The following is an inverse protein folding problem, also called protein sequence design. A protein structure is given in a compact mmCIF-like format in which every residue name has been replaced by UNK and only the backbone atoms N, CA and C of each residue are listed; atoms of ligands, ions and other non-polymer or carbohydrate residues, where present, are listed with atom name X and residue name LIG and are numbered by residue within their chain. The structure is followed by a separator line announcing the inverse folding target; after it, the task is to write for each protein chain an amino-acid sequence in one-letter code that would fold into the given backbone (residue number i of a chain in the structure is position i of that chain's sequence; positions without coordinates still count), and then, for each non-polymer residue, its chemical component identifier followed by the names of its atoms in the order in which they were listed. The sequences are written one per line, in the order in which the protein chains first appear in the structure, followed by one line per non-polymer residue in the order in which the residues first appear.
data_IF_924822342116
#
_entry.id   IF_924822342116
#
_cell.length_a   1.000
_cell.length_b   1.000
_cell.length_c   1.000
_cell.angle_alpha   90.00
_cell.angle_beta   90.00
_cell.angle_gamma   90.00
#
_symmetry.space_group_name_H-M   'P 1'
#
loop_
_entity.id
_entity.type
_entity.pdbx_description
1 polymer ?
#
# COMPACT_ATOMS: atom_id res chain seq x y z
N UNK A 1 7.67 8.58 10.73
CA UNK A 1 7.33 10.15 10.81
C UNK A 1 6.13 10.29 9.19
N UNK A 2 5.86 11.37 8.99
CA UNK A 2 5.10 12.02 7.49
C UNK A 2 6.11 13.22 7.37
N UNK A 3 6.65 14.11 6.61
CA UNK A 3 6.53 14.96 6.27
C UNK A 3 5.69 16.09 5.16
N UNK A 4 4.96 16.83 5.50
CA UNK A 4 4.54 17.26 3.85
C UNK A 4 5.38 17.98 2.90
N UNK A 5 5.19 18.29 1.63
CA UNK A 5 5.85 18.97 1.10
C UNK A 5 5.00 19.06 -0.57
N UNK A 6 4.47 20.76 -0.44
CA UNK A 6 4.02 21.02 -1.60
C UNK A 6 4.58 21.16 -2.68
N UNK A 7 6.15 21.06 -2.83
CA UNK A 7 6.98 20.74 -3.57
C UNK A 7 6.96 19.56 -4.59
N UNK A 8 7.36 19.20 -3.30
CA UNK A 8 8.18 17.55 -3.58
C UNK A 8 7.66 16.60 -3.46
N UNK A 9 6.12 16.98 -2.74
CA UNK A 9 4.99 15.97 -2.18
C UNK A 9 5.49 15.15 -1.16
N UNK A 10 4.28 14.85 -0.56
CA UNK A 10 4.32 13.97 0.76
C UNK A 10 5.38 12.67 0.98
N UNK A 11 6.13 12.66 2.31
CA UNK A 11 7.25 11.58 2.49
C UNK A 11 7.24 10.79 3.91
N UNK A 12 7.54 9.74 3.72
CA UNK A 12 7.59 8.87 5.17
C UNK A 12 9.34 8.26 5.55
N UNK A 13 9.69 9.07 6.97
CA UNK A 13 10.73 8.44 7.18
C UNK A 13 10.32 7.41 8.17
N UNK A 14 11.43 6.36 7.72
CA UNK A 14 11.24 4.98 8.49
C UNK A 14 12.95 5.05 9.10
N UNK A 15 12.89 4.98 10.19
CA UNK A 15 13.92 5.36 10.89
C UNK A 15 14.17 3.28 11.59
N UNK A 16 15.58 3.05 11.35
CA UNK A 16 16.22 1.79 11.96
C UNK A 16 16.27 2.08 13.45
N UNK A 17 17.01 3.11 13.73
CA UNK A 17 17.05 3.34 15.24
C UNK A 17 16.08 3.81 16.24
N UNK A 18 15.99 3.19 17.39
CA UNK A 18 14.64 3.65 18.23
C UNK A 18 14.73 4.71 18.50
N UNK A 19 15.78 5.43 18.95
CA UNK A 19 16.07 6.75 19.00
C UNK A 19 16.12 7.95 18.50
N UNK A 20 16.12 7.11 17.02
CA UNK A 20 16.22 8.09 16.09
C UNK A 20 15.23 9.94 16.07
N UNK A 21 15.80 10.83 15.86
CA UNK A 21 15.35 11.99 15.79
C UNK A 21 14.10 12.21 15.07
N UNK A 22 13.15 13.11 15.27
CA UNK A 22 12.45 13.51 14.49
C UNK A 22 13.22 14.55 13.95
N UNK A 23 13.05 14.87 12.37
CA UNK A 23 14.09 15.58 12.01
C UNK A 23 12.97 16.90 10.72
N UNK A 24 12.53 18.29 11.69
CA UNK A 24 11.96 19.08 10.84
C UNK A 24 13.30 19.66 9.47
N UNK A 25 12.36 19.22 8.56
CA UNK A 25 12.82 19.37 6.93
C UNK A 25 12.54 20.54 5.75
N UNK A 26 12.72 21.15 5.07
CA UNK A 26 12.57 22.31 4.42
C UNK A 26 12.07 22.15 2.98
N UNK A 27 13.19 20.83 2.60
CA UNK A 27 13.24 20.23 1.38
C UNK A 27 13.83 18.53 1.56
N UNK A 28 13.80 17.74 0.53
CA UNK A 28 14.28 16.45 0.64
C UNK A 28 15.40 16.88 0.86
N UNK A 29 16.66 18.10 0.31
CA UNK A 29 17.60 17.77 0.08
C UNK A 29 18.03 18.17 1.86
N UNK A 30 17.40 18.96 2.20
CA UNK A 30 17.89 19.44 3.66
C UNK A 30 17.46 17.85 4.38
N UNK A 31 17.12 17.37 4.48
CA UNK A 31 16.58 15.99 4.87
C UNK A 31 17.55 15.34 5.12
N UNK A 32 17.71 15.01 3.41
CA UNK A 32 18.80 13.71 3.24
C UNK A 32 19.92 14.48 4.21
N UNK A 33 20.42 15.32 3.72
CA UNK A 33 21.28 16.33 4.77
C UNK A 33 21.68 15.89 6.26
N UNK A 34 20.26 16.22 7.13
CA UNK A 34 20.20 16.18 8.12
C UNK A 34 20.13 14.59 8.89
N UNK A 35 19.08 13.54 7.97
CA UNK A 35 19.36 12.31 7.96
C UNK A 35 21.02 11.60 8.03
N UNK A 36 21.96 12.35 7.33
CA UNK A 36 23.26 11.79 7.23
C UNK A 36 23.80 11.51 8.38
N UNK A 37 24.28 10.07 8.42
CA UNK A 37 24.78 9.55 9.59
C UNK A 37 23.80 8.40 10.44
N UNK A 38 22.61 8.53 9.77
CA UNK A 38 21.31 7.98 10.94
C UNK A 38 21.11 6.59 9.64
N UNK A 39 20.53 5.80 10.05
CA UNK A 39 19.71 4.55 8.76
C UNK A 39 18.85 4.71 9.04
N UNK A 40 18.52 5.57 7.56
CA UNK A 40 16.72 6.13 7.49
C UNK A 40 16.75 5.81 6.11
N UNK A 41 15.32 5.46 6.11
CA UNK A 41 15.00 5.44 4.29
C UNK A 41 13.40 6.89 4.28
N UNK A 42 14.06 7.36 3.16
CA UNK A 42 12.61 8.69 3.04
C UNK A 42 11.99 7.64 1.88
N UNK A 43 10.65 7.82 1.92
CA UNK A 43 9.70 7.07 0.78
C UNK A 43 8.87 8.23 0.69
N UNK A 44 8.44 8.25 -0.64
CA UNK A 44 7.23 8.87 -1.03
C UNK A 44 6.23 8.30 -1.00
N UNK A 45 5.37 8.98 -0.20
CA UNK A 45 4.11 9.31 -0.02
C UNK A 45 2.82 9.49 -0.89
N UNK A 46 1.44 9.25 -1.02
CA UNK A 46 0.58 9.77 -1.99
C UNK A 46 0.78 10.12 -3.58
N UNK A 47 1.54 8.83 -3.88
CA UNK A 47 1.85 8.86 -5.23
C UNK A 47 0.41 9.42 -6.32
N UNK A 48 0.96 9.61 -6.88
CA UNK A 48 -0.37 9.38 -8.14
C UNK A 48 -1.37 10.48 -7.98
N UNK A 49 -0.97 11.52 -7.10
CA UNK A 49 -1.91 12.58 -7.05
C UNK A 49 -1.28 13.84 -7.80
N UNK A 50 -1.64 15.39 -7.87
CA UNK A 50 -1.49 16.31 -8.83
C UNK A 50 -0.19 17.13 -7.80
N UNK A 51 0.96 17.43 -8.25
CA UNK A 51 2.19 17.89 -7.81
C UNK A 51 1.76 18.99 -7.28
N UNK A 52 2.10 20.02 -6.82
CA UNK A 52 1.82 20.83 -6.20
C UNK A 52 0.79 21.10 -5.12
N UNK A 53 0.22 19.73 -4.78
CA UNK A 53 -0.73 19.51 -3.86
C UNK A 53 -0.32 18.66 -2.72
N UNK A 54 -0.48 17.57 -3.15
CA UNK A 54 0.33 16.49 -2.11
C UNK A 54 0.92 15.41 -3.43
N UNK A 55 0.91 15.17 -4.41
CA UNK A 55 1.19 14.32 -5.35
C UNK A 55 3.14 14.49 -5.28
N UNK A 56 3.14 13.10 -5.39
CA UNK A 56 4.97 13.38 -5.32
C UNK A 56 5.32 13.48 -6.83
N UNK A 57 6.51 14.62 -7.02
CA UNK A 57 7.43 15.30 -8.06
C UNK A 57 8.59 14.17 -8.64
N UNK A 58 8.79 12.94 -9.29
CA UNK A 58 9.50 12.23 -10.02
C UNK A 58 10.85 12.95 -9.91
N UNK A 59 10.49 14.64 -10.24
CA UNK A 59 12.14 15.10 -10.52
C UNK A 59 13.17 15.17 -8.78
N UNK A 60 12.33 15.16 -7.81
CA UNK A 60 13.20 14.85 -6.86
C UNK A 60 13.35 13.49 -6.42
N UNK A 61 13.13 12.63 -6.78
CA UNK A 61 13.58 11.23 -6.67
C UNK A 61 14.92 10.77 -7.07
N UNK A 62 15.81 10.10 -6.22
CA UNK A 62 17.00 9.60 -6.00
C UNK A 62 17.50 8.51 -5.22
N UNK A 63 17.62 7.83 -6.43
CA UNK A 63 18.19 6.43 -7.03
C UNK A 63 19.01 6.13 -5.93
N UNK A 64 18.76 5.07 -4.92
CA UNK A 64 20.24 4.57 -4.05
C UNK A 64 19.30 4.43 -2.28
N UNK A 65 20.36 4.08 -1.64
CA UNK A 65 19.88 3.23 -0.24
C UNK A 65 18.97 4.80 0.57
N UNK A 66 18.66 5.48 0.10
CA UNK A 66 17.69 6.34 1.07
C UNK A 66 16.59 6.32 0.74
N UNK A 67 16.34 5.95 -0.40
CA UNK A 67 15.00 5.89 -1.22
C UNK A 67 15.09 4.56 -1.99
N UNK A 68 14.95 3.55 -1.39
CA UNK A 68 14.93 2.17 -2.04
C UNK A 68 13.43 1.60 -3.21
N UNK A 69 12.43 2.42 -1.87
CA UNK A 69 10.83 2.07 -2.48
C UNK A 69 9.97 2.77 -2.78
N UNK A 70 8.85 3.09 -3.22
CA UNK A 70 7.73 4.02 -3.09
C UNK A 70 6.41 3.31 -2.50
N UNK A 71 5.74 4.13 -2.00
CA UNK A 71 3.93 3.56 -2.06
C UNK A 71 3.38 3.57 -3.18
N UNK A 72 3.01 2.42 -3.80
CA UNK A 72 1.55 2.40 -4.75
C UNK A 72 0.62 2.32 -4.20
N UNK A 73 0.56 1.99 -2.95
CA UNK A 73 -1.04 1.83 -2.80
C UNK A 73 -1.40 2.06 -0.76
N UNK A 74 -2.10 2.49 -0.83
CA UNK A 74 -2.70 3.18 0.94
C UNK A 74 -4.38 3.17 0.79
N UNK A 75 -4.72 3.73 1.87
CA UNK A 75 -6.05 3.79 2.06
C UNK A 75 -6.85 4.87 1.13
N UNK A 76 -5.65 5.35 0.90
CA UNK A 76 -6.34 6.68 -0.06
C UNK A 76 -6.11 6.35 -1.81
N UNK A 77 -5.89 4.61 -2.03
CA UNK A 77 -6.06 4.22 -3.27
C UNK A 77 -4.58 3.70 -3.85
N UNK A 78 -4.64 3.64 -5.03
CA UNK A 78 -3.86 3.28 -5.83
C UNK A 78 -3.39 3.92 -6.70
N UNK A 79 -1.92 4.26 -6.71
CA UNK A 79 -0.74 4.80 -7.54
C UNK A 79 0.00 4.34 -8.80
N UNK A 80 -0.55 3.12 -9.18
CA UNK A 80 -0.23 2.30 -10.11
C UNK A 80 0.31 3.26 -11.28
N UNK A 81 -1.48 3.75 -12.00
CA UNK A 81 -1.24 4.50 -12.68
C UNK A 81 -2.66 5.72 -12.86
N UNK A 82 -3.03 6.48 -13.59
CA UNK A 82 -3.98 7.38 -13.67
C UNK A 82 -5.41 6.87 -14.32
N UNK A 83 -5.06 5.60 -15.27
CA UNK A 83 -6.07 4.45 -15.59
C UNK A 83 -6.33 3.51 -14.63
N UNK A 84 -5.99 3.43 -13.87
CA UNK A 84 -6.33 2.19 -12.89
C UNK A 84 -7.73 1.70 -12.27
N UNK A 85 -8.19 -0.03 -11.99
CA UNK A 85 -9.43 0.34 -11.94
C UNK A 85 -9.79 0.53 -10.29
N UNK A 86 -8.88 1.20 -9.46
CA UNK A 86 -9.15 1.43 -8.34
C UNK A 86 -8.84 3.14 -8.38
N UNK A 87 -9.60 3.94 -8.18
CA UNK A 87 -9.51 5.06 -7.77
C UNK A 87 -9.36 5.46 -6.89
N UNK A 88 -8.72 6.48 -6.43
CA UNK A 88 -8.35 7.26 -5.12
C UNK A 88 -9.73 7.35 -4.34
N UNK A 89 -9.48 6.99 -2.79
CA UNK A 89 -10.84 6.78 -2.36
C UNK A 89 -11.19 8.44 -1.82
N UNK A 90 -10.06 9.21 -1.83
CA UNK A 90 -9.48 10.19 -0.74
C UNK A 90 -9.85 12.11 -1.67
N UNK A 91 -10.44 13.05 -1.03
CA UNK A 91 -10.24 13.90 -1.48
C UNK A 91 -8.81 14.98 -1.30
N UNK A 92 -7.61 14.34 -2.21
CA UNK A 92 -6.25 14.70 -1.28
C UNK A 92 -5.42 15.73 -2.97
N UNK A 93 -7.13 15.77 -3.83
CA UNK A 93 -6.58 16.29 -5.41
C UNK A 93 -6.94 15.38 -6.12
N UNK A 94 -6.78 15.41 -7.83
CA UNK A 94 -6.73 15.00 -9.08
C UNK A 94 -5.60 14.14 -9.07
N UNK A 95 -5.90 13.15 -9.90
CA UNK A 95 -5.17 12.15 -10.62
C UNK A 95 -4.60 12.55 -11.37
N UNK A 96 -2.73 12.66 -11.69
CA UNK A 96 -2.14 12.94 -12.39
C UNK A 96 -1.07 11.98 -12.86
N UNK A 97 -0.79 11.53 -14.38
CA UNK A 97 -0.18 10.42 -14.48
C UNK A 97 1.50 10.45 -14.38
N UNK A 98 1.85 12.19 -14.30
CA UNK A 98 3.68 12.71 -14.02
C UNK A 98 3.84 12.03 -12.43
N UNK A 99 2.77 11.66 -11.25
CA UNK A 99 2.76 11.71 -10.30
C UNK A 99 2.64 9.99 -10.14
N UNK A 100 2.62 8.80 -10.81
CA UNK A 100 2.02 7.58 -11.07
C UNK A 100 3.87 6.82 -10.99
N UNK A 101 3.80 5.12 -10.72
CA UNK A 101 4.46 4.19 -10.26
C UNK A 101 5.27 4.35 -12.08
N UNK A 102 3.91 3.96 -12.45
CA UNK A 102 4.02 3.79 -13.66
C UNK A 102 5.16 4.81 -15.01
N UNK A 103 4.96 6.04 -14.43
CA UNK A 103 5.29 7.47 -14.77
C UNK A 103 7.01 7.06 -14.22
N UNK A 104 7.17 6.96 -13.43
CA UNK A 104 8.43 6.39 -12.51
C UNK A 104 9.33 5.90 -13.34
N UNK A 105 8.86 4.65 -13.27
CA UNK A 105 9.38 3.61 -14.46
C UNK A 105 9.96 3.98 -15.65
N UNK A 106 9.40 4.93 -16.51
CA UNK A 106 9.43 5.35 -17.48
C UNK A 106 10.19 6.26 -17.82
N UNK A 107 10.53 6.66 -16.52
CA UNK A 107 11.94 7.72 -16.65
C UNK A 107 13.35 6.61 -16.40
N UNK A 108 13.07 5.59 -16.35
CA UNK A 108 14.48 5.37 -16.02
C UNK A 108 14.62 5.05 -14.59
N UNK A 109 14.15 5.18 -13.24
CA UNK A 109 13.94 4.90 -12.17
C UNK A 109 14.11 3.62 -11.87
N UNK A 110 14.75 3.23 -10.55
CA UNK A 110 14.92 1.53 -9.88
C UNK A 110 14.18 1.98 -8.63
N UNK A 111 13.26 1.14 -8.43
CA UNK A 111 12.89 1.18 -6.96
C UNK A 111 11.98 0.01 -6.92
N UNK A 112 11.81 -0.72 -5.34
CA UNK A 112 10.86 -1.28 -4.99
C UNK A 112 9.59 -0.63 -4.73
N UNK A 113 8.53 -1.14 -4.69
CA UNK A 113 7.08 -1.29 -4.40
C UNK A 113 6.44 -1.89 -3.48
N UNK A 114 6.08 -0.71 -2.48
CA UNK A 114 5.03 -1.12 -1.17
C UNK A 114 3.66 -0.57 -1.60
N UNK A 115 3.22 -1.03 -0.07
CA UNK A 115 2.02 -0.68 -0.01
C UNK A 115 2.10 -0.40 1.63
N UNK A 116 1.13 0.83 2.22
CA UNK A 116 0.94 0.98 3.70
C UNK A 116 -0.12 0.83 3.88
N UNK A 117 -0.79 1.52 5.26
CA UNK A 117 -2.42 1.44 5.84
C UNK A 117 -2.44 2.99 5.42
N UNK A 118 -1.73 3.71 5.88
CA UNK A 118 -1.65 5.03 5.97
C UNK A 118 -3.11 5.19 7.03
N UNK A 119 -2.81 4.48 8.40
CA UNK A 119 -4.46 4.11 9.06
C UNK A 119 -4.03 5.23 10.59
N UNK A 120 -5.15 6.00 10.29
CA UNK A 120 -5.66 7.47 10.89
C UNK A 120 -6.08 6.91 12.02
N UNK A 121 -6.41 5.79 12.76
CA UNK A 121 -7.28 5.35 13.49
C UNK A 121 -6.73 4.73 15.05
N UNK A 122 -5.44 4.54 14.85
CA UNK A 122 -4.82 4.05 15.66
C UNK A 122 -4.39 2.65 15.53
N UNK A 123 -4.98 2.13 14.28
CA UNK A 123 -4.81 0.72 13.91
C UNK A 123 -3.72 0.53 12.77
N UNK A 124 -2.80 0.40 12.77
CA UNK A 124 -1.54 0.41 11.64
C UNK A 124 -1.31 -1.44 11.80
N UNK A 125 -1.54 -1.50 10.32
CA UNK A 125 -1.54 -3.40 9.07
C UNK A 125 -3.27 -3.12 9.44
N UNK A 126 -3.94 -2.76 9.66
CA UNK A 126 -5.48 -3.31 9.55
C UNK A 126 -6.07 -3.99 8.07
N UNK A 127 -6.83 -4.93 8.70
CA UNK A 127 -7.60 -5.80 7.37
C UNK A 127 -7.69 -5.10 6.49
N UNK A 128 -7.25 -5.53 5.41
CA UNK A 128 -8.17 -4.42 3.99
C UNK A 128 -7.39 -3.20 3.44
N UNK A 129 -6.69 -2.51 4.10
CA UNK A 129 -5.53 -1.68 3.91
C UNK A 129 -3.93 -2.02 3.24
N UNK A 130 -3.83 -1.19 2.57
CA UNK A 130 -2.39 -1.84 2.00
C UNK A 130 -1.21 -2.40 2.74
N UNK A 131 -0.20 -3.43 2.20
CA UNK A 131 0.79 -3.95 3.55
C UNK A 131 1.74 -3.84 2.50
N UNK A 132 3.39 -3.99 2.86
CA UNK A 132 4.73 -4.49 2.72
C UNK A 132 4.59 -6.06 2.91
N UNK A 133 4.96 -6.43 1.98
CA UNK A 133 5.74 -8.21 1.93
C UNK A 133 7.00 -7.76 1.90
N UNK A 134 7.99 -8.26 2.81
CA UNK A 134 9.49 -8.94 2.65
C UNK A 134 10.19 -9.88 2.61
N UNK A 135 11.09 -9.95 1.60
CA UNK A 135 11.68 -10.74 1.57
C UNK A 135 12.72 -10.93 2.14
N UNK A 136 13.06 -11.48 3.61
CA UNK A 136 14.29 -11.92 4.19
C UNK A 136 14.73 -12.94 5.00
N UNK A 137 15.73 -13.20 5.13
CA UNK A 137 15.86 -14.54 5.26
C UNK A 137 15.77 -15.15 6.91
N UNK A 138 15.21 -13.55 7.73
CA UNK A 138 14.69 -14.20 8.82
C UNK A 138 14.02 -12.55 9.68
N UNK A 139 13.67 -13.01 10.46
CA UNK A 139 12.64 -12.17 11.37
C UNK A 139 12.96 -11.49 11.92
N UNK A 140 14.41 -10.77 11.80
CA UNK A 140 15.17 -9.66 12.93
C UNK A 140 15.19 -8.34 11.95
N UNK A 141 15.38 -7.04 13.12
CA UNK A 141 15.83 -6.33 11.99
C UNK A 141 16.61 -5.87 11.23
N UNK A 142 17.89 -6.39 10.97
CA UNK A 142 18.50 -6.27 10.42
C UNK A 142 18.39 -6.94 8.88
N UNK A 143 17.94 -7.92 9.18
CA UNK A 143 17.15 -8.54 7.56
C UNK A 143 16.53 -8.30 7.12
N UNK A 144 15.45 -7.64 7.94
CA UNK A 144 14.11 -7.04 7.43
C UNK A 144 14.94 -5.86 6.65
N UNK A 145 15.76 -4.76 7.16
CA UNK A 145 16.38 -3.64 7.07
C UNK A 145 16.96 -3.79 5.47
N UNK A 146 17.91 -5.34 5.62
CA UNK A 146 18.46 -5.26 4.52
C UNK A 146 18.12 -5.48 3.09
N UNK A 147 16.62 -6.10 3.35
CA UNK A 147 15.27 -6.57 2.60
C UNK A 147 14.90 -5.10 1.83
N UNK A 148 14.93 -4.59 2.77
CA UNK A 148 13.46 -3.60 2.38
C UNK A 148 14.71 -2.01 1.62
N UNK A 149 16.21 -2.38 1.86
CA UNK A 149 17.18 -1.62 1.10
C UNK A 149 18.19 -1.71 0.11
N UNK A 150 17.95 -3.43 -0.30
CA UNK A 150 17.84 -4.34 -1.75
C UNK A 150 16.49 -4.27 -2.20
N UNK A 151 15.37 -3.87 -2.15
CA UNK A 151 14.18 -3.69 -2.89
C UNK A 151 13.19 -5.09 -2.67
N UNK A 152 13.74 -6.16 -1.99
CA UNK A 152 12.93 -7.35 -1.66
C UNK A 152 11.82 -6.98 -1.37
N UNK A 153 10.67 -6.38 -1.80
CA UNK A 153 9.76 -5.74 -1.14
C UNK A 153 8.66 -6.01 -2.19
N UNK A 154 7.25 -6.38 -2.08
CA UNK A 154 6.26 -6.50 -2.65
C UNK A 154 5.25 -5.55 -2.22
N UNK A 155 4.07 -4.94 -2.67
CA UNK A 155 2.91 -4.50 -2.29
C UNK A 155 1.60 -5.17 -2.42
N UNK A 156 0.77 -5.28 -1.22
CA UNK A 156 -0.30 -6.09 -0.85
C UNK A 156 -1.62 -5.10 -0.80
N UNK A 157 -2.96 -5.08 -1.10
CA UNK A 157 -3.89 -3.99 -1.37
C UNK A 157 -5.19 -4.44 -0.67
N UNK A 158 -4.99 -5.08 0.58
CA UNK A 158 -6.03 -5.84 1.30
C UNK A 158 -6.31 -6.82 1.66
N UNK A 159 -5.52 -8.26 1.03
CA UNK A 159 -5.48 -9.64 1.40
C UNK A 159 -4.32 -10.04 1.21
N UNK A 160 -3.61 -10.80 1.70
CA UNK A 160 -2.11 -10.81 2.20
C UNK A 160 -2.02 -12.06 0.65
N UNK A 161 -1.58 -11.57 -0.08
CA UNK A 161 -1.03 -12.09 -1.53
C UNK A 161 0.93 -11.95 -1.15
N UNK A 162 1.06 -13.25 -1.15
CA UNK A 162 2.42 -13.90 -1.34
C UNK A 162 2.74 -14.01 -3.03
N UNK A 163 3.87 -13.56 -2.99
CA UNK A 163 4.66 -13.06 -4.68
C UNK A 163 5.68 -13.96 -4.58
N UNK A 164 6.00 -14.89 -5.44
CA UNK A 164 7.72 -15.04 -5.14
C UNK A 164 8.02 -15.09 -6.68
N UNK A 165 8.25 -14.14 -7.67
CA UNK A 165 8.71 -13.50 -8.44
C UNK A 165 10.12 -13.40 -9.27
N UNK A 166 11.00 -14.16 -9.71
CA UNK A 166 12.03 -14.31 -10.26
C UNK A 166 12.41 -13.92 -11.47
N UNK A 167 13.43 -13.37 -11.93
CA UNK A 167 13.30 -13.56 -13.29
C UNK A 167 15.15 -14.16 -13.49
N UNK A 168 15.45 -14.61 -14.10
CA UNK A 168 16.34 -15.95 -13.99
C UNK A 168 16.57 -16.12 -12.69
N UNK A 169 17.45 -15.98 -11.71
CA UNK A 169 17.58 -16.66 -10.50
C UNK A 169 16.80 -15.69 -9.50
N UNK A 170 17.35 -14.35 -9.95
CA UNK A 170 16.82 -12.66 -9.33
C UNK A 170 15.62 -12.80 -8.45
N UNK A 171 16.04 -11.65 -7.48
CA UNK A 171 14.48 -11.63 -6.40
C UNK A 171 14.05 -10.28 -7.50
N UNK A 172 12.97 -10.19 -6.96
CA UNK A 172 12.12 -8.92 -6.79
C UNK A 172 12.89 -7.86 -6.27
N UNK A 173 13.23 -6.42 -7.30
CA UNK A 173 14.02 -5.38 -6.86
C UNK A 173 15.64 -5.67 -7.37
N UNK A 174 16.14 -6.88 -7.72
CA UNK A 174 17.27 -7.06 -8.33
C UNK A 174 16.97 -6.31 -9.65
N UNK A 175 18.12 -5.80 -10.37
CA UNK A 175 18.96 -5.59 -11.53
C UNK A 175 19.53 -6.73 -11.96
N UNK A 176 18.55 -7.20 -13.84
CA UNK A 176 19.44 -8.39 -14.36
C UNK A 176 19.58 -7.82 -15.66
N UNK A 177 21.15 -8.35 -16.02
CA UNK A 177 21.77 -7.87 -17.10
C UNK A 177 21.60 -9.33 -17.76
N UNK A 178 21.65 -9.19 -19.21
CA UNK A 178 21.39 -10.07 -20.28
C UNK A 178 20.49 -10.25 -21.47
N UNK A 179 20.12 -11.09 -22.30
CA UNK A 179 19.25 -11.28 -23.38
C UNK A 179 18.29 -12.47 -22.90
N UNK A 180 18.59 -13.25 -21.76
CA UNK A 180 17.51 -14.20 -21.48
C UNK A 180 16.81 -14.03 -20.38
N UNK A 181 15.33 -14.56 -20.29
CA UNK A 181 14.67 -13.89 -19.88
C UNK A 181 13.74 -15.14 -19.31
N UNK A 182 13.88 -15.78 -18.10
CA UNK A 182 13.22 -16.82 -17.38
C UNK A 182 12.52 -16.48 -16.53
N UNK A 183 11.00 -16.04 -16.26
CA UNK A 183 10.46 -15.86 -15.43
C UNK A 183 10.11 -17.13 -14.91
N UNK A 184 9.98 -17.31 -13.46
CA UNK A 184 9.35 -18.25 -12.48
C UNK A 184 8.48 -17.36 -11.85
N UNK A 185 7.06 -17.74 -11.44
CA UNK A 185 6.17 -16.63 -10.90
C UNK A 185 5.64 -17.86 -10.07
N UNK A 186 5.03 -17.80 -8.64
CA UNK A 186 3.88 -18.70 -7.80
C UNK A 186 3.98 -17.41 -7.01
N UNK A 187 1.71 -17.51 -6.81
CA UNK A 187 1.14 -16.29 -6.37
C UNK A 187 0.41 -17.48 -5.89
N UNK A 188 0.41 -16.54 -3.92
CA UNK A 188 -0.78 -17.15 -3.11
C UNK A 188 -1.03 -16.03 -2.40
N UNK A 189 -2.83 -16.14 -2.81
CA UNK A 189 -3.80 -15.94 -1.88
C UNK A 189 -4.55 -16.34 -0.92
N UNK A 190 -4.58 -15.56 0.37
CA UNK A 190 -5.93 -15.78 1.18
C UNK A 190 -7.23 -16.41 0.41
N UNK A 191 -7.56 -15.87 -0.71
CA UNK A 191 -8.81 -16.49 -1.64
C UNK A 191 -8.04 -16.75 -3.06
N UNK A 192 -9.58 -16.76 -3.87
CA UNK A 192 -9.16 -17.52 -5.30
C UNK A 192 -8.38 -16.16 -5.80
N UNK A 193 -7.19 -16.75 -6.59
CA UNK A 193 -6.82 -15.42 -7.72
C UNK A 193 -7.81 -15.66 -8.93
N UNK A 194 -8.19 -14.54 -9.59
CA UNK A 194 -8.57 -13.98 -10.42
C UNK A 194 -8.00 -14.17 -11.77
N UNK A 195 -7.06 -13.38 -11.35
CA UNK A 195 -5.64 -13.60 -12.34
C UNK A 195 -4.60 -12.79 -11.96
N UNK A 196 -3.39 -13.35 -13.18
CA UNK A 196 -2.21 -12.81 -12.67
C UNK A 196 -1.33 -12.45 -14.02
N UNK A 197 -1.44 -11.34 -13.89
CA UNK A 197 -0.13 -10.43 -15.02
C UNK A 197 0.89 -10.36 -14.89
N UNK A 198 1.66 -10.75 -16.02
CA UNK A 198 3.18 -9.92 -16.37
C UNK A 198 3.22 -8.68 -16.74
N UNK A 199 3.69 -7.52 -16.31
CA UNK A 199 3.48 -6.36 -17.05
C UNK A 199 4.80 -6.06 -17.10
N UNK A 200 5.44 -5.34 -18.26
CA UNK A 200 6.77 -5.66 -18.61
C UNK A 200 6.09 -3.52 -19.32
N UNK A 201 7.00 -2.45 -19.16
CA UNK A 201 6.60 -1.10 -19.21
C UNK A 201 5.26 -0.87 -19.55
N UNK A 202 4.63 -0.82 -19.03
CA UNK A 202 3.38 -0.75 -18.57
C UNK A 202 2.44 -1.12 -19.13
N UNK A 203 3.17 -2.42 -20.14
CA UNK A 203 1.79 -3.33 -21.04
C UNK A 203 1.93 -4.83 -20.34
N UNK A 204 0.72 -5.57 -20.64
CA UNK A 204 0.05 -6.69 -20.17
C UNK A 204 1.43 -7.57 -21.23
N UNK A 205 2.30 -8.25 -20.72
CA UNK A 205 3.18 -9.14 -21.38
C UNK A 205 2.13 -10.49 -21.67
N UNK A 206 2.41 -10.99 -20.46
CA UNK A 206 1.08 -11.97 -20.40
C UNK A 206 0.26 -11.89 -19.53
N UNK A 207 -0.99 -12.30 -19.29
CA UNK A 207 -1.89 -12.68 -18.30
C UNK A 207 -2.52 -14.62 -18.29
N UNK A 208 -2.60 -14.73 -16.88
CA UNK A 208 -2.80 -16.40 -16.85
C UNK A 208 -4.27 -16.46 -16.07
N UNK A 209 -5.28 -16.38 -16.08
CA UNK A 209 -6.19 -17.22 -15.38
C UNK A 209 -5.96 -17.92 -14.29
N UNK A 210 -6.73 -17.65 -13.13
CA UNK A 210 -7.04 -18.64 -12.15
C UNK A 210 -7.95 -19.72 -12.37
N UNK A 211 -8.24 -20.64 -11.66
CA UNK A 211 -9.01 -22.09 -12.32
C UNK A 211 -10.22 -21.27 -12.29
N UNK A 212 -10.72 -21.45 -13.73
CA UNK A 212 -12.23 -21.51 -14.26
C UNK A 212 -13.20 -22.08 -12.92
N UNK A 213 -12.84 -23.12 -12.49
CA UNK A 213 -14.08 -23.55 -11.47
C UNK A 213 -13.44 -23.01 -9.94
N UNK A 214 -14.71 -22.11 -9.36
CA UNK A 214 -14.42 -21.91 -7.87
C UNK A 214 -13.95 -23.02 -7.66
N UNK A 215 -13.34 -23.29 -6.58
CA UNK A 215 -13.03 -24.66 -5.29
C UNK A 215 -14.44 -24.01 -4.41
N UNK A 216 -15.36 -25.29 -4.84
CA UNK A 216 -16.65 -25.06 -4.44
C UNK A 216 -16.00 -25.22 -2.85
N UNK A 217 -16.62 -24.67 -1.89
CA UNK A 217 -16.37 -24.58 0.08
C UNK A 217 -16.64 -26.29 0.39
N UNK A 218 -16.26 -26.38 0.74
CA UNK A 218 -16.31 -27.76 1.68
C UNK A 218 -17.35 -27.43 2.79
N UNK A 219 -18.52 -28.19 2.75
CA UNK A 219 -20.07 -27.85 2.76
C UNK A 219 -20.80 -27.00 1.84
N UNK A 220 -22.04 -26.36 2.78
CA UNK A 220 -23.09 -25.26 2.49
C UNK A 220 -22.82 -23.66 2.92
N UNK A 221 -21.46 -23.38 3.65
CA UNK A 221 -21.38 -22.28 4.32
C UNK A 221 -19.53 -22.11 4.05
N UNK A 222 -19.35 -20.63 3.07
CA UNK A 222 -18.20 -20.48 3.20
C UNK A 222 -18.26 -19.13 4.15
N UNK A 223 -17.16 -19.03 5.26
CA UNK A 223 -16.55 -17.74 6.28
C UNK A 223 -15.71 -16.74 5.31
N UNK A 224 -16.11 -15.52 5.11
CA UNK A 224 -15.43 -14.04 4.24
C UNK A 224 -15.17 -13.34 4.90
N UNK A 225 -14.75 -12.33 4.81
CA UNK A 225 -14.17 -10.83 5.71
C UNK A 225 -14.83 -9.78 4.27
N UNK A 226 -15.84 -9.25 4.78
CA UNK A 226 -16.17 -7.97 4.42
C UNK A 226 -15.68 -6.80 5.03
N UNK A 227 -14.95 -5.84 4.01
CA UNK A 227 -14.38 -4.37 4.33
C UNK A 227 -16.03 -3.75 3.86
N UNK A 228 -16.01 -2.73 4.62
CA UNK A 228 -17.30 -1.56 4.39
C UNK A 228 -16.83 -0.35 4.15
N UNK A 229 -16.26 0.59 3.26
CA UNK A 229 -16.24 1.77 3.87
C UNK A 229 -17.11 2.99 3.43
N UNK A 230 -16.74 4.10 4.59
CA UNK A 230 -17.73 5.22 4.36
C UNK A 230 -16.96 6.42 3.74
N UNK A 231 -17.43 6.80 3.18
CA UNK A 231 -17.10 7.90 2.00
C UNK A 231 -17.01 9.38 3.48
N UNK A 232 -16.19 10.30 2.88
CA UNK A 232 -15.31 11.31 3.70
C UNK A 232 -16.32 12.28 3.58
N UNK A 233 -16.71 13.19 4.25
CA UNK A 233 -17.77 14.76 4.38
C UNK A 233 -16.27 15.86 3.92
N UNK A 234 -17.27 16.34 2.76
CA UNK A 234 -15.97 17.39 2.49
C UNK A 234 -16.40 18.47 3.22
N UNK A 235 -17.27 18.77 4.03
CA UNK A 235 -17.78 19.98 4.91
C UNK A 235 -17.57 19.28 6.15
N UNK A 236 -16.24 20.77 6.87
CA UNK A 236 -16.13 20.74 7.99
C UNK A 236 -16.74 20.29 9.22
N UNK A 237 -18.08 19.44 9.21
CA UNK A 237 -18.75 18.90 10.20
C UNK A 237 -19.41 17.70 10.22
N UNK A 238 -19.56 16.91 11.64
CA UNK A 238 -20.00 15.92 11.86
C UNK A 238 -20.59 15.38 11.41
N UNK A 239 -20.69 13.94 10.88
CA UNK A 239 -21.64 13.00 10.30
C UNK A 239 -21.71 11.86 11.21
N UNK A 240 -22.95 11.79 11.46
CA UNK A 240 -23.34 10.81 12.15
C UNK A 240 -23.95 9.49 11.08
N UNK A 241 -22.70 8.35 11.59
CA UNK A 241 -23.34 7.41 10.27
C UNK A 241 -23.91 6.28 11.20
N UNK A 242 -25.62 6.01 10.51
CA UNK A 242 -26.03 4.43 11.72
C UNK A 242 -26.16 3.44 10.27
N UNK A 243 -25.28 2.76 10.69
CA UNK A 243 -25.60 1.78 9.79
C UNK A 243 -25.82 -0.18 10.68
N UNK A 244 -26.63 -0.78 9.48
CA UNK A 244 -27.16 -2.40 9.61
C UNK A 244 -26.72 -3.02 8.90
N UNK A 245 -26.02 -4.33 9.20
CA UNK A 245 -25.53 -5.69 8.31
C UNK A 245 -26.34 -6.58 8.38
N UNK A 246 -26.70 -7.27 7.59
CA UNK A 246 -27.54 -7.93 8.01
C UNK A 246 -27.01 -9.50 6.56
N UNK A 247 -27.26 -10.58 6.62
CA UNK A 247 -27.05 -11.29 5.95
C UNK A 247 -28.20 -12.28 5.73
N UNK A 248 -28.57 -12.81 4.75
CA UNK A 248 -30.04 -13.17 4.30
C UNK A 248 -29.72 -15.14 4.64
N UNK A 249 -28.91 -15.65 4.66
CA UNK A 249 -28.55 -16.80 4.86
C UNK A 249 -26.85 -16.46 5.85
N UNK A 250 -26.88 -17.02 7.12
CA UNK A 250 -25.32 -17.40 7.52
C UNK A 250 -25.36 -16.61 8.72
N UNK A 251 -24.71 -16.29 9.46
CA UNK A 251 -24.36 -15.70 10.61
C UNK A 251 -22.72 -14.41 10.46
N UNK A 252 -22.71 -13.31 11.06
CA UNK A 252 -21.91 -12.58 11.23
C UNK A 252 -21.36 -12.71 12.94
N UNK A 253 -20.10 -13.13 12.44
CA UNK A 253 -19.27 -13.57 13.35
C UNK A 253 -18.55 -12.36 14.24
N UNK A 254 -18.22 -11.62 13.54
CA UNK A 254 -17.27 -10.20 14.14
C UNK A 254 -17.18 -8.82 13.63
N UNK A 255 -17.14 -7.70 14.00
CA UNK A 255 -17.48 -6.97 13.60
C UNK A 255 -15.64 -6.10 14.60
N UNK A 256 -14.98 -5.65 13.05
CA UNK A 256 -13.67 -4.67 13.45
C UNK A 256 -13.84 -3.57 13.32
N UNK A 257 -14.13 -2.31 13.83
CA UNK A 257 -14.03 -1.04 13.63
C UNK A 257 -12.66 -0.34 13.49
N UNK A 258 -12.57 0.25 12.28
CA UNK A 258 -11.27 1.24 12.00
C UNK A 258 -11.68 2.22 11.65
N UNK A 259 -12.20 3.15 12.37
CA UNK A 259 -12.86 4.34 12.28
C UNK A 259 -12.04 5.49 12.64
N UNK A 260 -11.78 6.64 12.12
CA UNK A 260 -10.63 7.65 12.66
C UNK A 260 -11.11 8.57 13.62
N UNK A 261 -10.20 8.10 14.87
CA UNK A 261 -10.96 9.70 15.59
C UNK A 261 -12.19 9.39 16.35
N UNK A 262 -12.64 8.12 16.26
CA UNK A 262 -14.04 7.86 17.10
C UNK A 262 -13.97 6.93 17.83
N UNK A 263 -14.41 6.89 19.19
CA UNK A 263 -14.91 5.64 19.99
C UNK A 263 -16.40 4.88 19.09
N UNK A 264 -15.80 3.74 19.17
CA UNK A 264 -16.81 3.22 17.89
C UNK A 264 -16.93 1.81 19.29
N UNK A 265 -18.69 1.31 19.31
CA UNK A 265 -18.56 0.56 20.19
C UNK A 265 -18.92 -0.42 19.24
N UNK A 266 -18.86 -1.43 19.12
CA UNK A 266 -18.30 -2.96 18.11
C UNK A 266 -19.78 -3.39 18.51
N UNK A 267 -20.88 -4.46 17.76
CA UNK A 267 -21.89 -4.81 17.92
C UNK A 267 -21.32 -5.80 18.95
N UNK A 268 -22.27 -6.46 19.91
CA UNK A 268 -22.07 -7.68 20.58
C UNK A 268 -22.10 -8.66 19.32
N UNK A 269 -21.72 -10.05 19.89
CA UNK A 269 -21.94 -10.91 18.73
C UNK A 269 -23.13 -11.70 18.66
N UNK A 270 -23.84 -11.60 17.44
CA UNK A 270 -24.77 -11.88 17.14
C UNK A 270 -25.53 -9.73 16.60
N UNK A 271 -24.98 -9.40 17.25
CA UNK A 271 -25.53 -8.14 16.52
C UNK A 271 -25.13 -7.45 15.32
N UNK A 272 -25.79 -6.36 14.56
CA UNK A 272 -25.48 -6.62 13.21
C UNK A 272 -25.66 -4.72 13.00
N UNK A 273 -26.20 -3.90 13.84
CA UNK A 273 -26.55 -2.63 14.00
C UNK A 273 -25.25 -1.79 14.58
N UNK A 274 -24.68 -0.68 14.32
CA UNK A 274 -23.73 0.26 14.62
C UNK A 274 -23.91 1.66 14.42
N UNK A 275 -23.58 2.00 15.59
CA UNK A 275 -23.77 3.83 15.29
C UNK A 275 -22.50 4.62 15.69
N UNK A 276 -22.17 4.99 15.02
CA UNK A 276 -20.47 5.91 14.93
C UNK A 276 -20.83 7.40 14.74
N UNK A 277 -19.85 8.38 15.31
CA UNK A 277 -19.72 9.61 15.27
C UNK A 277 -18.68 9.48 14.44
N UNK A 278 -18.33 9.80 13.17
CA UNK A 278 -17.10 10.25 12.91
C UNK A 278 -16.60 11.52 12.54
N UNK A 279 -15.13 12.02 13.24
CA UNK A 279 -15.04 12.92 13.19
C UNK A 279 -14.04 12.96 11.70
N UNK A 280 -13.77 14.37 11.67
CA UNK A 280 -12.92 14.60 10.74
C UNK A 280 -11.34 14.03 10.91
#
# INVERSE_FOLDING_TARGET
YEAHSMEHGDHVALNYDLDAPLVECTSIEDWKQKAKGHKVFITPHHMGYQGGYRGYNWKCFTEGDITPFVEMYSRHGLAESDQGDYPYLHDMGPRQWEGTIQYGLELGNKFGIMASTDQHSGYPGSYGDGRIGVMAPSLTRDAIWEALRTRHVCAATGDKIIIDFRLNDAFMGDVVRGNSRRIYLNVTGESCIDYVDIVKNGQILARMNGPLTPIAPEGDTVRCKVKVDFGWNREEKYVHWQGKLSVDKGQIHSVTPCFRGAAFTSPQEGETEFHTHVNR
#
